data_IF_424345554901
#
_entry.id   IF_424345554901
#
_cell.length_a   1.000
_cell.length_b   1.000
_cell.length_c   1.000
_cell.angle_alpha   90.00
_cell.angle_beta   90.00
_cell.angle_gamma   90.00
#
_symmetry.space_group_name_H-M   'P 1'
#
loop_
_entity.id
_entity.type
_entity.pdbx_description
1 polymer ?
#
# COMPACT_ATOMS: atom_id res chain seq x y z
N UNK A 1 -34.23 -10.49 56.97
CA UNK A 1 -33.78 -11.31 55.41
C UNK A 1 -35.19 -10.77 54.43
N UNK A 2 -36.23 -10.19 54.01
CA UNK A 2 -36.54 -9.12 52.92
C UNK A 2 -35.39 -8.01 52.24
N UNK A 3 -35.01 -7.89 53.27
CA UNK A 3 -34.05 -5.85 52.81
C UNK A 3 -32.77 -6.66 52.22
N UNK A 4 -32.68 -8.06 53.02
CA UNK A 4 -31.19 -8.38 52.01
C UNK A 4 -31.15 -9.36 50.96
N UNK A 5 -32.35 -10.04 50.59
CA UNK A 5 -32.83 -10.16 49.29
C UNK A 5 -32.21 -9.07 48.43
N UNK A 6 -33.34 -8.53 48.30
CA UNK A 6 -33.67 -7.11 47.46
C UNK A 6 -31.99 -6.58 47.54
N UNK A 7 -31.10 -6.51 48.67
CA UNK A 7 -30.28 -5.75 48.17
C UNK A 7 -29.08 -7.12 47.17
N UNK A 8 -29.39 -8.42 47.50
CA UNK A 8 -28.38 -9.30 46.48
C UNK A 8 -28.92 -9.19 44.99
N UNK A 9 -29.91 -9.30 44.91
CA UNK A 9 -31.18 -8.85 43.42
C UNK A 9 -30.45 -7.67 43.02
N UNK A 10 -30.42 -6.69 43.55
CA UNK A 10 -29.86 -5.26 42.85
C UNK A 10 -28.49 -5.31 42.38
N UNK A 11 -27.48 -5.99 43.44
CA UNK A 11 -25.89 -6.53 42.96
C UNK A 11 -25.87 -7.52 41.97
N UNK A 12 -26.75 -8.31 42.05
CA UNK A 12 -26.77 -9.27 40.90
C UNK A 12 -27.04 -8.58 39.55
N UNK A 13 -28.02 -7.83 39.34
CA UNK A 13 -28.29 -7.10 38.09
C UNK A 13 -27.49 -5.98 37.59
N UNK A 14 -26.77 -5.54 38.46
CA UNK A 14 -25.59 -4.27 38.70
C UNK A 14 -24.43 -4.94 37.72
N UNK A 15 -23.81 -6.15 38.28
CA UNK A 15 -22.80 -7.18 37.85
C UNK A 15 -23.18 -7.68 36.65
N UNK A 16 -24.56 -8.37 36.36
CA UNK A 16 -24.87 -8.36 34.76
C UNK A 16 -24.49 -7.31 33.79
N UNK A 17 -25.35 -6.10 34.13
CA UNK A 17 -25.05 -4.93 33.29
C UNK A 17 -24.22 -4.72 32.83
N UNK A 18 -23.07 -4.62 33.98
CA UNK A 18 -21.50 -4.15 33.64
C UNK A 18 -20.70 -4.90 32.91
N UNK A 19 -21.31 -6.94 33.29
CA UNK A 19 -21.07 -7.73 32.52
C UNK A 19 -21.10 -7.89 30.77
N UNK A 20 -22.50 -7.09 30.33
CA UNK A 20 -22.62 -6.91 29.31
C UNK A 20 -22.27 -5.77 28.43
N UNK A 21 -22.20 -4.61 29.27
CA UNK A 21 -21.34 -3.44 28.89
C UNK A 21 -19.69 -3.89 28.47
N UNK A 22 -19.01 -4.44 29.42
CA UNK A 22 -17.89 -4.71 28.97
C UNK A 22 -17.49 -5.52 27.77
N UNK A 23 -18.69 -6.78 27.59
CA UNK A 23 -18.74 -7.25 26.10
C UNK A 23 -18.61 -7.02 24.98
N UNK A 24 -19.83 -6.06 24.98
CA UNK A 24 -20.16 -4.84 24.20
C UNK A 24 -18.91 -4.00 23.64
N UNK A 25 -18.21 -3.58 24.80
CA UNK A 25 -16.59 -2.80 24.27
C UNK A 25 -15.62 -3.38 23.37
N UNK A 26 -15.84 -5.02 24.06
CA UNK A 26 -14.72 -5.93 23.53
C UNK A 26 -15.19 -6.21 22.26
N UNK A 27 -16.28 -6.60 22.06
CA UNK A 27 -16.76 -6.66 20.53
C UNK A 27 -16.25 -5.54 19.52
N UNK A 28 -16.92 -4.69 19.98
CA UNK A 28 -16.77 -3.60 19.48
C UNK A 28 -14.89 -2.95 18.65
N UNK A 29 -14.07 -3.69 20.11
CA UNK A 29 -12.81 -3.28 19.93
C UNK A 29 -12.14 -4.30 18.99
N UNK A 30 -12.80 -5.11 18.94
CA UNK A 30 -12.61 -6.23 17.85
C UNK A 30 -12.60 -6.18 17.00
N UNK A 31 -13.54 -5.72 16.33
CA UNK A 31 -14.27 -5.26 15.04
C UNK A 31 -13.29 -4.00 14.12
N UNK A 32 -12.93 -2.88 15.39
CA UNK A 32 -11.91 -2.23 14.97
C UNK A 32 -11.08 -2.50 15.05
N UNK A 33 -9.97 -3.52 15.52
CA UNK A 33 -8.84 -3.89 15.87
C UNK A 33 -8.93 -4.84 13.72
N UNK A 34 -9.43 -5.91 13.75
CA UNK A 34 -10.15 -6.72 12.47
C UNK A 34 -10.36 -5.65 11.25
N UNK A 35 -10.84 -4.67 11.26
CA UNK A 35 -11.17 -3.69 10.26
C UNK A 35 -9.66 -2.79 9.91
N UNK A 36 -8.94 -2.88 11.11
CA UNK A 36 -7.49 -1.90 10.78
C UNK A 36 -7.10 -2.92 10.27
N UNK A 37 -6.24 -4.36 10.64
CA UNK A 37 -6.14 -5.32 9.89
C UNK A 37 -6.05 -5.39 8.80
N UNK A 38 -7.33 -5.69 8.06
CA UNK A 38 -7.77 -5.72 6.92
C UNK A 38 -7.42 -4.48 6.17
N UNK A 39 -7.76 -3.62 6.21
CA UNK A 39 -6.92 -2.26 5.61
C UNK A 39 -5.48 -2.24 5.22
N UNK A 40 -4.93 -2.60 6.27
CA UNK A 40 -3.40 -2.91 6.09
C UNK A 40 -2.80 -4.16 5.53
N UNK A 41 -3.81 -5.11 5.60
CA UNK A 41 -3.66 -6.21 4.65
C UNK A 41 -3.54 -5.54 3.11
N UNK A 42 -5.02 -4.85 2.41
CA UNK A 42 -4.96 -4.49 1.53
C UNK A 42 -4.02 -3.72 0.64
N UNK A 43 -3.62 -3.00 1.62
CA UNK A 43 -2.23 -1.92 1.49
C UNK A 43 -1.50 -2.40 1.19
N UNK A 44 -0.66 -3.79 1.66
CA UNK A 44 0.23 -4.47 1.53
C UNK A 44 0.49 -4.92 0.41
N UNK A 45 -0.85 -5.94 0.39
CA UNK A 45 -1.06 -6.48 -0.76
C UNK A 45 -1.41 -5.60 -2.11
N UNK A 46 -1.36 -4.61 -2.51
CA UNK A 46 -1.70 -3.66 -3.27
C UNK A 46 -0.48 -3.30 -3.75
N UNK A 47 0.62 -3.01 -2.66
CA UNK A 47 1.98 -2.25 -2.85
C UNK A 47 2.82 -3.79 -3.46
N UNK A 48 2.67 -4.74 -3.30
CA UNK A 48 3.31 -5.73 -3.33
C UNK A 48 2.84 -5.86 -4.98
N UNK A 49 1.94 -5.80 -5.11
CA UNK A 49 1.02 -5.96 -6.30
C UNK A 49 1.89 -4.94 -7.20
N UNK A 50 2.07 -3.57 -7.42
CA UNK A 50 3.16 -2.85 -7.36
C UNK A 50 4.25 -2.44 -7.48
N UNK A 51 4.91 -2.99 -6.64
CA UNK A 51 6.67 -3.28 -6.45
C UNK A 51 6.83 -4.75 -7.65
N UNK A 52 6.44 -5.33 -7.57
CA UNK A 52 6.26 -6.70 -8.92
C UNK A 52 6.16 -5.83 -10.61
N UNK A 53 5.40 -5.22 -10.29
CA UNK A 53 5.18 -5.02 -12.02
C UNK A 53 5.91 -3.76 -12.29
N UNK A 54 6.52 -3.31 -11.32
CA UNK A 54 7.63 -2.32 -11.55
C UNK A 54 8.95 -2.93 -11.51
N UNK A 55 9.22 -3.80 -11.06
CA UNK A 55 10.70 -4.63 -10.77
C UNK A 55 10.88 -5.19 -12.67
N UNK A 56 9.79 -6.24 -12.90
CA UNK A 56 8.92 -6.51 -14.58
C UNK A 56 9.49 -5.61 -15.25
N UNK A 57 8.82 -4.36 -14.99
CA UNK A 57 9.21 -3.35 -16.15
C UNK A 57 10.85 -2.22 -16.14
N UNK A 58 11.34 -2.42 -15.02
CA UNK A 58 12.62 -2.33 -15.08
C UNK A 58 13.57 -3.31 -15.73
N UNK A 59 13.24 -4.63 -15.95
CA UNK A 59 14.07 -5.66 -15.85
C UNK A 59 13.62 -5.64 -18.12
N UNK A 60 12.93 -5.07 -18.18
CA UNK A 60 12.29 -5.14 -19.34
C UNK A 60 12.74 -3.75 -20.28
N UNK A 61 12.94 -2.89 -19.61
CA UNK A 61 13.95 -1.58 -20.15
C UNK A 61 15.25 -2.10 -20.31
N UNK A 62 15.42 -2.58 -19.17
CA UNK A 62 17.00 -2.78 -19.24
C UNK A 62 17.63 -3.92 -20.62
N UNK A 63 16.73 -4.82 -20.77
CA UNK A 63 16.83 -5.84 -22.17
C UNK A 63 16.23 -5.27 -23.38
N UNK A 64 16.01 -3.65 -23.23
CA UNK A 64 16.47 -3.58 -24.51
C UNK A 64 17.63 -2.51 -24.83
N UNK A 65 17.46 -2.13 -26.15
CA UNK A 65 19.12 -2.04 -26.23
C UNK A 65 19.03 -0.49 -26.36
N UNK A 66 19.38 0.09 -25.14
CA UNK A 66 19.51 1.33 -24.57
C UNK A 66 20.39 1.96 -25.28
N UNK A 67 19.63 3.16 -26.22
CA UNK A 67 20.92 3.75 -26.85
C UNK A 67 22.20 4.26 -26.16
N UNK A 68 23.12 4.18 -26.36
CA UNK A 68 24.31 4.50 -25.94
C UNK A 68 24.95 6.19 -26.24
N UNK A 69 24.36 7.18 -25.15
CA UNK A 69 25.38 8.47 -25.86
C UNK A 69 26.87 8.27 -25.29
N UNK A 70 27.02 8.34 -26.44
CA UNK A 70 28.54 8.64 -25.90
C UNK A 70 29.44 9.87 -25.58
N UNK A 71 28.53 10.79 -25.88
CA UNK A 71 29.12 11.96 -24.87
C UNK A 71 29.66 13.28 -25.83
N UNK A 72 29.24 14.75 -25.59
CA UNK A 72 30.05 15.40 -26.32
C UNK A 72 28.87 16.59 -26.48
N UNK A 73 29.70 17.62 -27.52
CA UNK A 73 28.83 18.95 -27.58
C UNK A 73 28.00 18.50 -28.85
N UNK A 74 26.92 18.32 -29.24
CA UNK A 74 26.22 16.90 -29.90
C UNK A 74 24.64 17.15 -29.72
N UNK A 75 24.49 18.14 -30.02
CA UNK A 75 22.99 18.92 -29.42
C UNK A 75 21.77 17.60 -30.57
N UNK A 76 22.47 17.35 -31.60
CA UNK A 76 21.58 16.65 -32.33
C UNK A 76 21.79 14.90 -31.73
N UNK A 77 22.76 14.57 -31.54
CA UNK A 77 23.08 13.55 -31.03
C UNK A 77 22.52 12.94 -29.52
N UNK A 78 22.27 14.13 -28.57
CA UNK A 78 21.79 14.50 -27.71
C UNK A 78 20.14 14.59 -27.96
N UNK A 79 19.13 15.14 -28.46
CA UNK A 79 18.28 15.16 -29.26
C UNK A 79 17.51 13.78 -29.36
N UNK A 80 18.64 12.56 -30.58
CA UNK A 80 18.32 11.50 -31.14
C UNK A 80 18.36 10.23 -29.85
N UNK A 81 19.05 10.74 -29.01
CA UNK A 81 19.28 9.91 -27.43
C UNK A 81 18.28 10.02 -26.33
N UNK A 82 18.14 11.05 -26.98
CA UNK A 82 16.83 11.75 -25.92
C UNK A 82 14.93 10.91 -26.00
N UNK A 83 14.79 10.95 -27.46
CA UNK A 83 13.93 10.94 -28.27
C UNK A 83 13.80 9.00 -28.50
N UNK A 84 14.75 8.53 -28.06
CA UNK A 84 15.38 6.74 -28.54
C UNK A 84 14.59 6.56 -26.57
N UNK A 85 15.24 7.10 -25.89
CA UNK A 85 14.47 6.66 -24.12
C UNK A 85 13.35 6.82 -24.26
N UNK A 86 12.46 7.77 -24.50
CA UNK A 86 10.61 8.14 -24.85
C UNK A 86 10.17 7.22 -25.62
N UNK A 87 10.72 6.83 -26.50
CA UNK A 87 10.08 5.51 -27.21
C UNK A 87 10.16 4.41 -26.63
N UNK A 88 11.27 4.29 -25.89
CA UNK A 88 10.87 2.82 -24.87
C UNK A 88 9.94 3.20 -23.88
N UNK A 89 10.11 4.27 -22.80
CA UNK A 89 9.36 4.27 -22.04
C UNK A 89 7.39 4.59 -22.84
N UNK A 90 7.44 4.58 -23.93
CA UNK A 90 6.26 4.57 -24.58
C UNK A 90 5.77 3.37 -25.30
N UNK A 91 6.86 2.77 -25.08
CA UNK A 91 6.27 1.09 -25.71
C UNK A 91 6.38 0.16 -24.42
N UNK A 92 6.69 0.68 -23.16
CA UNK A 92 6.63 -0.01 -21.92
C UNK A 92 5.45 0.56 -21.00
N UNK A 93 4.47 1.87 -21.44
CA UNK A 93 3.23 2.19 -21.11
C UNK A 93 3.69 2.58 -19.61
N UNK A 94 5.04 3.37 -19.62
CA UNK A 94 5.16 3.97 -18.08
C UNK A 94 4.51 5.46 -17.49
N UNK A 95 3.74 5.98 -16.91
CA UNK A 95 3.29 6.79 -16.60
C UNK A 95 4.52 7.42 -15.89
N UNK A 96 4.45 8.81 -16.18
CA UNK A 96 5.73 9.79 -16.38
C UNK A 96 5.99 9.71 -14.44
N UNK A 97 5.49 8.94 -13.52
CA UNK A 97 5.39 8.98 -12.06
C UNK A 97 7.03 7.74 -12.15
N UNK A 98 6.53 6.70 -12.84
CA UNK A 98 7.55 5.55 -12.92
C UNK A 98 9.01 6.36 -13.93
N UNK A 99 8.76 6.87 -14.87
CA UNK A 99 9.94 7.22 -15.99
C UNK A 99 11.06 8.35 -14.92
N UNK A 100 11.11 8.83 -14.27
CA UNK A 100 11.64 9.67 -12.65
C UNK A 100 12.89 8.28 -12.43
N UNK A 101 12.17 7.32 -12.12
CA UNK A 101 12.82 6.13 -11.22
C UNK A 101 14.02 5.08 -11.98
N UNK A 102 12.90 5.04 -13.12
CA UNK A 102 14.27 4.71 -14.24
C UNK A 102 14.65 5.50 -14.85
N UNK A 103 14.58 6.74 -15.14
CA UNK A 103 15.98 7.64 -15.73
C UNK A 103 16.98 7.80 -14.95
N UNK A 104 16.98 7.65 -13.82
CA UNK A 104 18.25 7.60 -12.69
C UNK A 104 19.05 6.03 -12.89
N UNK A 105 18.64 5.38 -13.57
CA UNK A 105 19.57 4.50 -13.98
C UNK A 105 20.43 4.42 -15.27
N UNK A 106 19.89 5.23 -16.04
CA UNK A 106 20.96 5.53 -17.14
C UNK A 106 21.53 6.39 -16.99
#
# INVERSE_FOLDING_TARGET
AFRVLTRCCVVLVQVMAQRALAIAMELMANDMAQEAVSRTANRVARDARRGGEDELRLERFMNNKLPIFKGGYDPDGAQSWIEGIERIFGAMRCLDEHGVLLGGYV
#
